data_IF_595382987502
#
_entry.id   IF_595382987502
#
_cell.length_a   1.000
_cell.length_b   1.000
_cell.length_c   1.000
_cell.angle_alpha   90.00
_cell.angle_beta   90.00
_cell.angle_gamma   90.00
#
_symmetry.space_group_name_H-M   'P 1'
#
loop_
_entity.id
_entity.type
_entity.pdbx_description
1 polymer ?
#
# COMPACT_ATOMS: atom_id res chain seq x y z
N UNK A 1 4.54 0.55 -19.71
CA UNK A 1 4.19 -0.86 -18.89
C UNK A 1 3.42 -1.86 -18.95
N UNK A 2 3.29 -2.97 -19.23
CA UNK A 2 2.57 -4.29 -18.85
C UNK A 2 1.85 -3.86 -17.37
N UNK A 3 0.74 -3.82 -17.45
CA UNK A 3 0.13 -3.57 -15.81
C UNK A 3 0.34 -5.12 -15.26
N UNK A 4 1.08 -5.35 -14.45
CA UNK A 4 1.41 -7.14 -13.54
C UNK A 4 -0.24 -7.65 -13.53
N UNK A 5 0.37 -8.86 -13.73
CA UNK A 5 -0.77 -10.25 -14.06
C UNK A 5 -1.24 -10.11 -12.74
N UNK A 6 -2.49 -10.47 -12.61
CA UNK A 6 -3.51 -10.66 -11.70
C UNK A 6 -4.12 -12.47 -11.79
N UNK A 7 -4.07 -12.80 -10.46
CA UNK A 7 -4.74 -14.43 -10.33
C UNK A 7 -5.57 -14.52 -9.25
N UNK A 8 -6.67 -15.30 -9.87
CA UNK A 8 -7.51 -14.88 -8.97
C UNK A 8 -7.79 -16.32 -7.55
N UNK A 9 -7.56 -15.67 -6.40
CA UNK A 9 -7.81 -16.42 -5.11
C UNK A 9 -8.86 -16.07 -4.19
N UNK A 10 -10.10 -17.09 -3.90
CA UNK A 10 -11.26 -17.06 -3.64
C UNK A 10 -12.46 -15.77 -3.75
N UNK A 11 -12.00 -15.84 -5.41
CA UNK A 11 -12.93 -14.28 -5.65
C UNK A 11 -11.61 -13.15 -5.56
N UNK A 12 -11.04 -13.16 -5.09
CA UNK A 12 -10.25 -12.02 -4.98
C UNK A 12 -8.53 -11.68 -5.92
N UNK A 13 -8.89 -10.93 -7.06
CA UNK A 13 -7.95 -10.68 -7.94
C UNK A 13 -6.45 -9.97 -6.98
N UNK A 14 -5.40 -11.42 -6.97
CA UNK A 14 -4.17 -10.72 -6.63
C UNK A 14 -3.32 -10.60 -7.38
N UNK A 15 -2.78 -9.33 -7.45
CA UNK A 15 -1.91 -9.50 -8.45
C UNK A 15 -0.01 -9.53 -8.04
N UNK A 16 0.25 -10.42 -9.14
CA UNK A 16 1.81 -10.56 -8.74
C UNK A 16 2.68 -9.88 -9.66
N UNK A 17 3.68 -9.59 -8.73
CA UNK A 17 4.29 -8.09 -8.36
C UNK A 17 5.46 -8.24 -7.83
N UNK A 18 6.54 -7.86 -7.69
CA UNK A 18 7.96 -7.53 -6.81
C UNK A 18 8.19 -5.82 -6.01
N UNK A 19 8.86 -5.96 -4.88
CA UNK A 19 9.06 -4.97 -4.39
C UNK A 19 9.39 -3.34 -5.21
N UNK A 20 10.35 -4.22 -6.37
CA UNK A 20 11.01 -2.89 -7.57
C UNK A 20 10.06 -2.61 -8.67
N UNK A 21 9.23 -4.23 -9.41
CA UNK A 21 8.21 -3.36 -9.86
C UNK A 21 6.94 -3.06 -9.57
N UNK A 22 6.78 -3.17 -8.33
CA UNK A 22 5.34 -2.15 -7.65
C UNK A 22 5.76 -0.86 -7.18
N UNK A 23 7.28 -0.69 -7.02
CA UNK A 23 7.37 0.74 -6.60
C UNK A 23 7.57 1.54 -7.84
N UNK A 24 8.41 0.82 -8.65
CA UNK A 24 8.11 1.68 -10.30
C UNK A 24 6.98 1.95 -10.78
N UNK A 25 5.99 0.96 -10.96
CA UNK A 25 4.32 1.10 -10.91
C UNK A 25 4.10 2.79 -10.23
N UNK A 26 4.10 2.67 -8.90
CA UNK A 26 3.70 3.66 -8.23
C UNK A 26 4.47 5.16 -8.19
N UNK A 27 5.50 4.96 -8.70
CA UNK A 27 6.39 6.12 -9.19
C UNK A 27 5.55 6.27 -10.07
N UNK A 28 5.50 6.13 -11.79
CA UNK A 28 5.14 6.46 -12.09
C UNK A 28 3.39 6.95 -12.51
N UNK A 29 2.94 6.40 -11.51
CA UNK A 29 1.04 6.84 -10.90
C UNK A 29 1.06 8.23 -10.45
N UNK A 30 1.64 8.12 -9.72
CA UNK A 30 2.54 9.80 -9.15
C UNK A 30 2.62 10.47 -10.28
N UNK A 31 2.69 10.64 -11.33
CA UNK A 31 3.11 11.63 -12.42
C UNK A 31 1.68 12.08 -12.91
N UNK A 32 0.91 10.82 -12.90
CA UNK A 32 -0.46 10.49 -13.40
C UNK A 32 -1.65 11.19 -12.58
N UNK A 33 -2.81 11.39 -13.45
CA UNK A 33 -4.10 12.17 -12.82
C UNK A 33 -4.84 10.82 -12.20
N UNK A 34 -5.51 11.14 -10.63
CA UNK A 34 -5.96 10.17 -9.89
C UNK A 34 -5.35 9.11 -9.21
N UNK A 35 -6.00 8.62 -8.21
CA UNK A 35 -5.50 8.34 -7.21
C UNK A 35 -5.89 6.74 -7.33
N UNK A 36 -4.34 6.05 -6.63
CA UNK A 36 -4.83 4.32 -6.71
C UNK A 36 -4.97 3.54 -4.74
N UNK A 37 -5.61 3.04 -4.75
CA UNK A 37 -5.15 2.12 -3.69
C UNK A 37 -4.29 0.73 -3.90
N UNK A 38 -3.80 0.57 -2.81
CA UNK A 38 -3.08 -0.70 -2.85
C UNK A 38 -2.97 -1.74 -0.89
N UNK A 39 -3.63 -2.77 -1.63
CA UNK A 39 -3.37 -3.51 -0.03
C UNK A 39 -2.85 -4.28 0.04
N UNK A 40 -1.88 -4.61 0.92
CA UNK A 40 -0.66 -5.72 1.09
C UNK A 40 -1.99 -7.01 1.94
N UNK A 41 -2.02 -7.54 0.74
CA UNK A 41 -3.01 -8.98 1.35
C UNK A 41 -2.58 -9.94 1.99
N UNK A 42 -2.96 -10.34 2.78
CA UNK A 42 -2.60 -11.50 3.39
C UNK A 42 -4.01 -12.71 3.44
N UNK A 43 -3.74 -13.81 3.92
CA UNK A 43 -4.93 -14.80 4.06
C UNK A 43 -6.24 -14.55 4.39
N UNK A 44 -6.22 -13.43 5.55
CA UNK A 44 -7.12 -13.49 6.58
C UNK A 44 -8.29 -12.15 5.29
N UNK A 45 -7.58 -11.61 4.99
CA UNK A 45 -8.24 -10.31 4.24
C UNK A 45 -9.13 -10.96 3.10
N UNK A 46 -8.43 -11.85 2.45
CA UNK A 46 -8.85 -12.70 1.32
C UNK A 46 -10.01 -13.99 1.71
N UNK A 47 -9.91 -14.50 2.49
CA UNK A 47 -10.73 -15.41 3.52
C UNK A 47 -11.98 -14.42 4.03
N UNK A 48 -11.99 -13.43 4.11
CA UNK A 48 -12.91 -12.54 4.69
C UNK A 48 -13.60 -11.64 3.73
N UNK A 49 -13.09 -11.64 2.64
CA UNK A 49 -13.74 -11.25 1.21
C UNK A 49 -14.59 -12.17 0.69
N UNK A 50 -13.95 -13.53 0.60
CA UNK A 50 -15.07 -14.59 0.54
C UNK A 50 -16.20 -15.04 1.82
N UNK A 51 -16.22 -14.50 2.47
CA UNK A 51 -17.28 -15.07 3.62
C UNK A 51 -18.14 -13.95 4.36
N UNK A 52 -17.27 -12.79 3.97
CA UNK A 52 -18.32 -11.87 4.99
C UNK A 52 -18.75 -10.42 3.32
N UNK A 53 -19.62 -10.83 2.97
CA UNK A 53 -20.26 -9.79 1.56
C UNK A 53 -20.50 -8.55 1.78
N UNK A 54 -20.59 -7.90 3.53
CA UNK A 54 -20.25 -6.54 4.18
C UNK A 54 -18.95 -6.22 3.45
N UNK A 55 -18.19 -7.14 4.34
CA UNK A 55 -16.45 -6.81 3.44
C UNK A 55 -15.99 -6.45 2.29
N UNK A 56 -16.34 -7.39 1.79
CA UNK A 56 -15.92 -7.55 0.11
C UNK A 56 -16.83 -6.73 -0.75
N UNK A 57 -17.80 -5.94 -0.43
CA UNK A 57 -18.11 -4.85 -1.01
C UNK A 57 -17.39 -3.23 -0.53
N UNK A 58 -16.95 -2.84 0.60
CA UNK A 58 -16.19 -2.08 1.25
C UNK A 58 -14.70 -2.31 0.57
N UNK A 59 -14.15 -3.54 0.50
CA UNK A 59 -12.98 -3.69 -0.22
C UNK A 59 -12.94 -3.54 -1.93
N UNK A 60 -13.93 -3.74 -2.06
CA UNK A 60 -14.28 -4.31 -3.72
C UNK A 60 -13.76 -2.35 -4.57
N UNK A 61 -13.50 -1.63 -3.50
CA UNK A 61 -12.97 -0.32 -4.51
C UNK A 61 -11.37 -0.28 -4.13
N UNK A 62 -10.92 -1.32 -3.79
CA UNK A 62 -9.48 -1.06 -3.20
C UNK A 62 -9.06 -1.36 -5.01
N UNK A 63 -7.64 -0.64 -5.50
CA UNK A 63 -7.36 -0.88 -6.72
C UNK A 63 -6.30 -2.13 -7.00
N UNK A 64 -5.25 -2.31 -6.10
CA UNK A 64 -4.61 -3.94 -5.88
C UNK A 64 -4.72 -4.11 -4.89
N UNK A 65 -4.67 -5.84 -5.07
CA UNK A 65 -4.38 -6.64 -3.82
C UNK A 65 -2.97 -7.27 -4.00
N UNK A 66 -2.10 -6.84 -3.37
CA UNK A 66 -1.15 -7.47 -2.91
C UNK A 66 -0.53 -8.62 -2.20
N UNK A 67 -0.04 -9.90 -3.00
CA UNK A 67 0.22 -11.24 -1.87
C UNK A 67 1.14 -11.02 -0.85
N UNK A 68 0.67 -10.74 0.51
CA UNK A 68 1.21 -10.87 1.34
C UNK A 68 1.38 -11.83 2.52
N UNK A 69 1.75 -13.20 2.24
CA UNK A 69 1.53 -14.27 2.53
C UNK A 69 2.14 -15.34 1.93
N UNK A 70 2.91 -16.14 2.34
CA UNK A 70 3.63 -17.37 1.43
C UNK A 70 2.36 -18.33 0.84
N UNK A 71 1.77 -18.66 1.57
CA UNK A 71 -0.04 -19.52 1.51
C UNK A 71 -0.38 -18.74 -0.16
N UNK A 72 -0.63 -17.53 -0.45
CA UNK A 72 -0.97 -16.64 -1.43
C UNK A 72 -0.07 -16.83 -2.76
N UNK A 73 1.13 -16.77 -2.68
CA UNK A 73 2.42 -17.54 -3.29
C UNK A 73 2.21 -18.30 -4.02
N UNK A 74 1.66 -19.00 -3.06
CA UNK A 74 1.70 -20.75 -3.41
C UNK A 74 0.71 -21.12 -4.24
N UNK A 75 -0.43 -20.23 -4.03
CA UNK A 75 -1.53 -20.44 -5.02
C UNK A 75 -1.42 -19.50 -6.28
N UNK A 76 -0.34 -18.52 -6.20
CA UNK A 76 -0.42 -18.18 -7.37
C UNK A 76 0.70 -19.11 -8.56
N UNK A 77 1.08 -19.27 -7.70
CA UNK A 77 2.44 -20.35 -8.03
C UNK A 77 1.93 -21.71 -9.13
N UNK A 78 0.58 -22.43 -8.42
CA UNK A 78 0.30 -23.12 -8.97
C UNK A 78 -0.95 -22.48 -10.63
N UNK A 79 -1.09 -21.41 -9.91
CA UNK A 79 -1.87 -20.88 -11.39
C UNK A 79 -0.47 -20.53 -12.48
N UNK A 80 0.87 -20.50 -12.26
CA UNK A 80 1.58 -20.30 -13.74
C UNK A 80 2.61 -18.82 -13.42
N UNK A 81 2.05 -18.26 -11.82
CA UNK A 81 2.86 -16.93 -11.77
C UNK A 81 4.23 -16.88 -11.38
N UNK A 82 5.12 -17.42 -11.03
CA UNK A 82 6.11 -18.07 -11.45
C UNK A 82 6.98 -16.98 -10.17
N UNK A 83 6.02 -16.48 -8.90
CA UNK A 83 6.44 -15.71 -7.75
C UNK A 83 7.58 -16.16 -6.68
N UNK A 84 8.50 -15.17 -6.77
CA UNK A 84 9.87 -16.33 -6.00
C UNK A 84 9.60 -15.59 -4.65
N UNK A 85 9.14 -14.68 -3.99
CA UNK A 85 8.62 -14.15 -2.84
C UNK A 85 7.39 -13.59 -2.68
N UNK A 86 6.82 -13.32 -1.48
CA UNK A 86 5.54 -12.08 -1.41
C UNK A 86 6.12 -10.99 -1.27
N UNK A 87 5.64 -10.03 -1.68
CA UNK A 87 5.66 -8.57 -1.01
C UNK A 87 5.11 -8.24 0.47
N UNK A 88 5.94 -7.95 1.22
CA UNK A 88 5.46 -7.54 2.76
C UNK A 88 5.66 -6.33 2.81
N UNK A 89 4.47 -5.90 3.15
CA UNK A 89 4.21 -4.41 3.06
C UNK A 89 4.98 -3.59 3.51
N UNK A 90 5.42 -3.80 5.25
CA UNK A 90 6.70 -2.76 5.85
C UNK A 90 7.02 -3.10 5.44
N UNK A 91 8.08 -3.92 4.58
CA UNK A 91 9.48 -3.74 3.79
C UNK A 91 9.07 -3.24 2.21
N UNK A 92 7.92 -3.06 1.60
CA UNK A 92 7.45 -2.81 0.81
C UNK A 92 7.79 -1.07 0.87
N UNK A 93 7.20 -0.70 2.15
CA UNK A 93 7.18 0.84 2.47
C UNK A 93 8.44 1.41 2.74
N UNK A 94 9.49 0.36 3.42
CA UNK A 94 11.16 0.80 3.32
C UNK A 94 11.55 1.04 1.65
N UNK A 95 11.28 -0.24 1.02
CA UNK A 95 11.98 -0.24 0.05
C UNK A 95 11.40 1.19 -0.82
N UNK A 96 10.30 1.10 -1.16
CA UNK A 96 9.71 2.16 -1.60
C UNK A 96 10.25 4.20 -1.43
N UNK A 97 10.06 4.00 -0.17
CA UNK A 97 10.31 5.33 0.34
C UNK A 97 12.24 5.75 0.45
N UNK A 98 12.97 4.24 0.36
CA UNK A 98 14.54 4.50 0.08
C UNK A 98 14.71 4.68 -1.78
N UNK A 99 13.68 4.00 -2.29
CA UNK A 99 14.10 4.53 -3.59
C UNK A 99 13.33 5.39 -4.60
N UNK A 100 11.92 5.95 -4.06
CA UNK A 100 11.35 7.14 -4.31
C UNK A 100 12.18 8.32 -5.09
N UNK A 101 11.36 9.15 -5.91
CA UNK A 101 12.23 10.25 -6.81
C UNK A 101 12.21 11.43 -5.52
N UNK A 102 13.46 12.23 -5.91
CA UNK A 102 13.10 13.47 -4.78
C UNK A 102 12.21 14.50 -4.94
N UNK A 103 11.47 14.39 -5.83
CA UNK A 103 10.35 14.98 -6.22
C UNK A 103 8.92 14.40 -5.47
N UNK A 104 9.40 13.24 -5.49
CA UNK A 104 8.17 12.88 -4.37
C UNK A 104 7.91 12.98 -2.90
N UNK A 105 6.64 13.17 -2.52
CA UNK A 105 6.24 13.97 -1.46
C UNK A 105 5.65 12.38 -1.13
N UNK A 106 5.57 12.71 0.55
CA UNK A 106 4.94 11.56 1.51
C UNK A 106 4.27 12.35 2.84
N UNK A 107 2.79 12.01 3.19
CA UNK A 107 2.20 12.39 4.11
C UNK A 107 2.05 10.88 4.77
N UNK A 108 2.09 10.97 6.49
CA UNK A 108 1.87 9.41 7.29
C UNK A 108 0.50 9.57 8.33
N UNK A 109 -0.58 8.87 7.71
CA UNK A 109 -1.73 8.93 8.41
C UNK A 109 -1.82 7.22 9.60
N UNK A 110 -1.79 7.18 10.65
CA UNK A 110 -2.18 6.28 11.25
C UNK A 110 -1.16 6.10 12.46
N UNK A 111 -1.36 4.82 13.51
CA UNK A 111 -0.77 4.66 14.73
C UNK A 111 -0.59 5.59 15.59
N UNK A 112 0.15 5.50 16.61
CA UNK A 112 0.25 7.11 17.62
C UNK A 112 1.10 7.47 17.16
N UNK A 113 1.09 8.85 17.41
CA UNK A 113 2.00 10.27 17.65
C UNK A 113 3.53 9.58 17.90
N UNK A 114 3.87 9.04 18.67
CA UNK A 114 5.52 8.85 19.09
C UNK A 114 5.50 7.35 17.84
N UNK A 115 4.86 6.70 17.38
CA UNK A 115 4.94 5.90 16.48
C UNK A 115 5.36 6.36 15.33
N UNK A 116 4.75 7.89 15.05
CA UNK A 116 4.85 8.19 13.55
C UNK A 116 6.49 8.76 14.23
N UNK A 117 6.59 9.81 14.71
CA UNK A 117 8.18 10.25 15.07
C UNK A 117 8.97 9.63 14.69
N UNK A 118 9.15 8.01 14.93
CA UNK A 118 10.17 6.85 14.95
C UNK A 118 10.16 6.32 13.94
N UNK A 119 9.19 6.31 12.78
CA UNK A 119 9.08 5.82 11.37
C UNK A 119 9.54 7.47 10.78
N UNK A 120 8.86 8.56 10.83
CA UNK A 120 9.87 9.72 9.87
C UNK A 120 11.30 9.70 10.32
N UNK A 121 11.54 9.23 12.31
CA UNK A 121 13.10 9.46 12.51
C UNK A 121 14.15 8.44 11.03
N UNK A 122 13.18 7.07 11.18
CA UNK A 122 13.75 5.75 10.61
C UNK A 122 13.91 5.99 9.13
N UNK A 123 12.93 6.79 8.57
CA UNK A 123 12.43 7.30 6.65
C UNK A 123 13.35 7.94 6.25
N UNK A 124 14.10 9.28 7.13
CA UNK A 124 15.35 10.33 6.95
C UNK A 124 16.32 9.25 7.35
N UNK A 125 16.35 8.35 8.16
CA UNK A 125 17.65 7.75 8.43
C UNK A 125 18.23 6.84 7.17
N UNK A 126 17.17 6.37 6.45
CA UNK A 126 17.03 5.51 5.27
C UNK A 126 17.32 6.32 4.00
N UNK A 127 16.67 7.22 3.94
CA UNK A 127 16.60 8.40 2.77
C UNK A 127 17.10 10.19 3.37
N UNK A 128 18.08 10.57 3.56
CA UNK A 128 18.05 11.93 4.22
C UNK A 128 17.35 13.24 2.78
N UNK A 129 16.99 12.76 1.78
CA UNK A 129 16.17 13.51 0.81
C UNK A 129 14.97 13.46 0.52
N UNK A 130 14.61 12.18 1.57
CA UNK A 130 12.91 12.15 1.87
C UNK A 130 12.12 13.53 2.29
N UNK A 131 10.95 13.89 1.41
CA UNK A 131 10.10 14.65 1.75
C UNK A 131 9.24 14.34 2.23
N UNK A 132 8.87 14.53 3.81
CA UNK A 132 7.67 14.10 3.96
C UNK A 132 6.95 14.94 4.62
N UNK A 133 5.75 15.54 3.96
CA UNK A 133 5.16 16.77 4.15
C UNK A 133 4.13 17.09 5.19
N UNK A 134 3.39 15.73 5.62
CA UNK A 134 2.94 15.96 7.23
C UNK A 134 2.61 14.61 7.84
N UNK A 135 2.24 14.41 8.70
CA UNK A 135 1.78 12.99 9.39
C UNK A 135 0.35 13.84 10.75
N UNK A 136 -0.15 12.54 10.79
CA UNK A 136 -1.43 12.41 11.90
C UNK A 136 -1.70 11.02 12.16
N UNK A 137 -2.11 10.98 13.49
CA UNK A 137 -1.92 9.70 14.26
C UNK A 137 -3.45 9.35 13.61
N UNK A 138 -3.46 7.64 13.93
CA UNK A 138 -5.03 7.37 13.62
C UNK A 138 -5.78 7.29 14.56
N UNK A 139 -5.80 7.90 15.82
CA UNK A 139 -6.71 7.77 16.93
C UNK A 139 -7.67 9.03 16.67
N UNK A 140 -8.11 9.30 16.39
CA UNK A 140 -9.20 10.03 15.77
C UNK A 140 -10.91 9.73 15.91
N UNK A 141 -12.14 10.68 15.90
CA UNK A 141 -13.44 10.26 15.45
C UNK A 141 -13.64 10.68 14.24
N UNK A 142 -14.79 10.19 13.68
CA UNK A 142 -15.53 10.20 12.61
C UNK A 142 -15.96 12.20 12.49
N UNK A 143 -15.89 12.75 13.72
CA UNK A 143 -16.13 13.72 13.59
C UNK A 143 -14.72 14.22 12.92
N UNK A 144 -13.44 14.25 12.91
CA UNK A 144 -12.29 14.61 12.55
C UNK A 144 -12.21 14.26 11.34
N UNK A 145 -12.79 13.44 10.44
CA UNK A 145 -12.22 13.18 8.96
C UNK A 145 -12.04 13.65 8.56
N UNK A 146 -13.32 14.75 7.98
CA UNK A 146 -13.04 15.58 6.78
C UNK A 146 -11.92 16.76 7.12
N UNK A 147 -12.03 17.19 7.94
CA UNK A 147 -10.20 18.38 8.64
C UNK A 147 -8.99 16.90 8.24
N UNK A 148 -9.56 16.03 8.48
CA UNK A 148 -8.12 15.68 8.51
C UNK A 148 -8.00 15.10 6.82
N UNK A 149 -8.81 15.10 6.03
CA UNK A 149 -8.76 14.64 4.34
C UNK A 149 -8.65 15.99 3.93
N UNK A 150 -9.22 17.28 4.40
CA UNK A 150 -8.47 18.70 3.84
C UNK A 150 -7.49 19.23 4.18
N UNK A 151 -6.63 18.42 5.54
CA UNK A 151 -5.34 18.70 5.54
C UNK A 151 -4.93 18.15 4.34
N UNK A 152 -5.14 16.78 4.24
CA UNK A 152 -4.08 16.02 3.46
C UNK A 152 -3.95 16.46 2.60
N UNK A 153 -5.03 17.09 1.65
CA UNK A 153 -5.33 17.75 0.51
C UNK A 153 -4.49 18.84 0.04
N UNK A 154 -4.54 19.91 1.11
CA UNK A 154 -3.83 21.21 1.05
C UNK A 154 -2.40 21.10 1.12
N UNK A 155 -1.83 19.53 1.91
CA UNK A 155 -0.34 19.56 1.46
C UNK A 155 0.04 18.81 0.38
N UNK A 156 -0.99 18.64 -0.39
CA UNK A 156 -0.70 18.00 -1.77
C UNK A 156 0.47 17.24 -1.78
N UNK A 157 0.52 15.99 -0.94
CA UNK A 157 1.26 14.98 -0.38
C UNK A 157 1.37 13.96 -1.99
#
# INVERSE_FOLDING_TARGET
>A
MKEPASYDVLGTALRATTYEDLTDYCQQRVLEEGVISVDFTNTQIVTMRQLDPTFLEQTSQVDFFIPDGMPLIWCLNQQGAELKDRVYGPTFMRYCLTHCQPTSTHFFLGGSSECLQKLRENALGWNPKLRIVGEHHGYFGPEEDDGIIESIKQLEP
#
